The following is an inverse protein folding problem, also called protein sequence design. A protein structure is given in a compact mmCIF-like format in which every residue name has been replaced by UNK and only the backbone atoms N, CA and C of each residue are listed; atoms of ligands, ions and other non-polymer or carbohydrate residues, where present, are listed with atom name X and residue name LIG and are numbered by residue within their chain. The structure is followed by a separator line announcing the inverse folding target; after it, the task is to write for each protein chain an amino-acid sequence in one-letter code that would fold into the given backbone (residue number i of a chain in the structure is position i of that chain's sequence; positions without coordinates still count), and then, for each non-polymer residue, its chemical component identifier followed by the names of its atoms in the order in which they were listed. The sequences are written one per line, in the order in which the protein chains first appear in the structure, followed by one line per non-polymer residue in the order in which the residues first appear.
data_IF_148463791930
#
_entry.id   IF_148463791930
#
_cell.length_a   1.000
_cell.length_b   1.000
_cell.length_c   1.000
_cell.angle_alpha   90.00
_cell.angle_beta   90.00
_cell.angle_gamma   90.00
#
_symmetry.space_group_name_H-M   'P 1'
#
loop_
_entity.id
_entity.type
_entity.pdbx_description
1 polymer ?
#
# COMPACT_ATOMS: atom_id res chain seq x y z
N UNK A 1 7.47 -24.40 -5.16
CA UNK A 1 7.73 -22.54 -5.24
C UNK A 1 8.14 -21.85 -4.15
N UNK A 2 7.18 -22.01 -3.05
CA UNK A 2 7.50 -20.71 -2.25
C UNK A 2 9.20 -21.07 -1.37
N UNK A 3 9.66 -22.37 -1.03
CA UNK A 3 10.66 -22.54 -0.21
C UNK A 3 12.15 -21.85 -1.46
N UNK A 4 11.94 -21.65 -2.47
CA UNK A 4 13.07 -21.40 -3.32
C UNK A 4 12.80 -19.85 -3.05
N UNK A 5 11.87 -19.24 -3.81
CA UNK A 5 11.90 -17.66 -3.31
C UNK A 5 11.85 -17.00 -1.85
N UNK A 6 11.53 -17.84 -1.14
CA UNK A 6 11.99 -17.26 0.20
C UNK A 6 13.51 -17.56 0.50
N UNK A 7 14.22 -18.77 -0.06
CA UNK A 7 15.70 -18.76 0.25
C UNK A 7 16.42 -17.97 -0.37
N UNK A 8 15.90 -16.95 -1.75
CA UNK A 8 16.10 -15.69 -2.59
C UNK A 8 16.36 -15.09 -1.66
N UNK A 9 14.54 -14.31 -1.17
CA UNK A 9 14.39 -12.90 -0.67
C UNK A 9 15.36 -13.24 0.78
N UNK A 10 15.29 -14.59 1.62
CA UNK A 10 15.92 -14.39 2.74
C UNK A 10 17.26 -14.02 3.46
N UNK A 11 17.99 -14.55 1.83
CA UNK A 11 19.59 -15.09 1.77
C UNK A 11 20.41 -14.06 0.64
N UNK A 12 19.32 -13.69 -0.05
CA UNK A 12 20.38 -12.86 -1.45
C UNK A 12 20.15 -11.45 -1.65
N UNK A 13 21.43 -10.13 -1.78
CA UNK A 13 20.58 -9.19 -1.71
C UNK A 13 20.70 -8.48 -3.34
N UNK A 14 19.51 -7.42 -3.77
CA UNK A 14 19.52 -7.21 -4.58
C UNK A 14 20.24 -5.86 -4.83
N UNK A 15 21.55 -5.64 -6.00
CA UNK A 15 21.92 -4.46 -6.21
C UNK A 15 22.31 -4.20 -7.96
N UNK A 16 21.08 -2.99 -8.61
CA UNK A 16 21.52 -2.85 -9.81
C UNK A 16 23.13 -2.38 -10.19
N UNK A 17 23.05 -3.83 -11.08
CA UNK A 17 24.05 -3.69 -11.88
C UNK A 17 23.98 -3.31 -13.46
N UNK A 18 23.73 -2.06 -14.25
CA UNK A 18 23.44 -1.49 -15.03
C UNK A 18 24.07 -1.43 -16.59
N UNK A 19 25.40 -1.36 -16.15
CA UNK A 19 26.71 -1.27 -16.91
C UNK A 19 27.63 -1.78 -17.92
N UNK A 20 27.80 -1.52 -19.04
CA UNK A 20 28.09 -2.13 -20.18
C UNK A 20 27.77 -3.48 -20.62
N UNK A 21 28.40 -4.52 -20.49
CA UNK A 21 27.49 -5.89 -20.68
C UNK A 21 26.69 -6.46 -19.76
N UNK A 22 27.14 -6.16 -18.59
CA UNK A 22 26.30 -6.69 -17.57
C UNK A 22 25.10 -5.74 -17.51
N UNK A 23 24.48 -5.05 -18.53
CA UNK A 23 23.18 -4.06 -18.65
C UNK A 23 21.96 -5.13 -18.94
N UNK A 24 22.61 -6.83 -20.18
CA UNK A 24 22.04 -7.57 -20.77
C UNK A 24 22.52 -8.76 -20.31
N UNK A 25 23.80 -9.26 -19.66
CA UNK A 25 24.15 -10.44 -19.67
C UNK A 25 24.22 -10.52 -17.86
N UNK A 26 23.36 -11.43 -17.83
CA UNK A 26 23.43 -12.02 -15.85
C UNK A 26 24.68 -12.53 -15.59
N UNK A 27 24.80 -12.71 -14.33
CA UNK A 27 26.14 -13.61 -13.75
C UNK A 27 26.03 -15.02 -14.04
N UNK A 28 27.26 -15.47 -13.82
CA UNK A 28 27.10 -17.53 -13.69
C UNK A 28 26.38 -17.74 -12.27
N UNK A 29 25.51 -18.15 -12.39
CA UNK A 29 24.79 -19.07 -10.81
C UNK A 29 25.52 -19.19 -10.34
N UNK A 30 26.30 -19.98 -10.25
CA UNK A 30 28.23 -20.22 -9.15
C UNK A 30 28.07 -19.01 -8.64
N UNK A 31 28.73 -17.59 -9.22
CA UNK A 31 29.10 -16.54 -8.45
C UNK A 31 28.02 -16.07 -8.07
N UNK A 32 26.60 -16.05 -8.70
CA UNK A 32 25.69 -15.45 -7.70
C UNK A 32 25.60 -16.13 -6.58
N UNK A 33 25.65 -17.66 -6.58
CA UNK A 33 25.55 -18.08 -5.10
C UNK A 33 26.70 -17.97 -4.06
N UNK A 34 27.75 -17.76 -4.56
CA UNK A 34 28.89 -17.59 -3.76
C UNK A 34 28.73 -16.21 -3.68
N UNK A 35 28.66 -15.49 -4.23
CA UNK A 35 28.64 -13.59 -3.66
C UNK A 35 27.17 -13.14 -2.91
N UNK A 36 26.17 -14.15 -2.97
CA UNK A 36 25.09 -13.44 -2.37
C UNK A 36 24.09 -12.26 -2.28
N UNK A 37 24.65 -11.71 -3.70
CA UNK A 37 24.02 -10.58 -4.56
C UNK A 37 23.54 -10.83 -6.10
N UNK A 38 22.51 -9.59 -6.59
CA UNK A 38 22.40 -9.86 -7.81
C UNK A 38 21.42 -8.84 -8.29
N UNK A 39 21.66 -8.21 -9.91
CA UNK A 39 20.25 -8.13 -9.94
C UNK A 39 19.02 -9.03 -10.15
N UNK A 40 18.09 -8.28 -11.02
CA UNK A 40 16.84 -8.49 -11.65
C UNK A 40 16.80 -9.93 -12.85
N UNK A 41 18.25 -9.77 -13.63
CA UNK A 41 18.26 -11.07 -13.91
C UNK A 41 19.35 -11.82 -13.94
N UNK A 42 20.04 -11.54 -12.90
CA UNK A 42 20.66 -12.81 -11.71
C UNK A 42 20.01 -13.61 -10.99
N UNK A 43 18.91 -12.56 -10.17
CA UNK A 43 17.61 -13.65 -9.51
C UNK A 43 17.06 -13.83 -10.09
N UNK A 44 16.09 -13.86 -11.12
CA UNK A 44 15.25 -14.55 -11.94
C UNK A 44 16.10 -15.80 -12.87
N UNK A 45 17.24 -15.58 -12.72
CA UNK A 45 17.89 -17.05 -13.63
C UNK A 45 18.25 -17.86 -12.09
N UNK A 46 18.75 -17.75 -11.46
CA UNK A 46 19.02 -18.52 -9.88
C UNK A 46 17.70 -19.07 -9.85
N UNK A 47 16.67 -18.26 -9.69
CA UNK A 47 15.57 -18.96 -9.52
C UNK A 47 15.18 -20.12 -10.67
N UNK A 48 15.20 -19.81 -11.72
CA UNK A 48 14.75 -20.54 -12.80
C UNK A 48 15.93 -21.91 -12.67
N UNK A 49 16.82 -21.45 -12.57
CA UNK A 49 18.42 -22.92 -12.29
C UNK A 49 17.15 -24.13 -11.13
N UNK A 50 17.32 -23.16 -9.99
CA UNK A 50 17.13 -24.00 -9.08
C UNK A 50 16.09 -24.96 -9.56
N UNK A 51 14.56 -23.95 -9.80
CA UNK A 51 13.47 -24.84 -10.25
C UNK A 51 13.80 -26.34 -11.69
N UNK A 52 14.24 -26.07 -12.14
CA UNK A 52 14.78 -26.56 -13.24
C UNK A 52 15.40 -28.05 -12.83
N UNK A 53 16.26 -28.01 -11.92
CA UNK A 53 17.14 -29.22 -11.26
C UNK A 53 16.13 -29.45 -10.01
N UNK A 54 14.87 -28.91 -9.75
CA UNK A 54 13.89 -29.95 -9.42
C UNK A 54 13.29 -30.75 -10.34
N UNK A 55 13.22 -30.14 -11.45
CA UNK A 55 12.28 -31.03 -12.22
C UNK A 55 10.83 -30.03 -12.62
N UNK A 56 11.21 -28.75 -12.16
CA UNK A 56 9.55 -27.88 -11.88
C UNK A 56 9.45 -27.00 -13.29
N UNK A 57 8.85 -26.71 -13.59
CA UNK A 57 8.76 -25.97 -15.26
C UNK A 57 8.21 -24.47 -14.91
N UNK A 58 9.34 -23.73 -15.54
CA UNK A 58 9.27 -22.25 -15.19
C UNK A 58 10.08 -21.57 -16.76
N UNK A 59 9.77 -20.11 -17.45
CA UNK A 59 10.36 -19.63 -18.04
C UNK A 59 11.25 -18.11 -17.38
N UNK A 60 12.11 -17.70 -18.42
CA UNK A 60 12.56 -16.70 -18.10
C UNK A 60 11.74 -15.40 -18.74
N UNK A 61 11.22 -14.17 -18.30
CA UNK A 61 10.57 -13.11 -18.82
C UNK A 61 10.90 -12.43 -18.88
N UNK A 62 11.08 -11.16 -20.02
CA UNK A 62 11.30 -9.84 -20.00
C UNK A 62 10.00 -8.64 -19.77
N UNK A 63 9.81 -7.56 -19.81
CA UNK A 63 8.70 -7.15 -18.91
C UNK A 63 9.71 -5.33 -19.43
N UNK A 64 8.52 -4.62 -19.20
CA UNK A 64 9.06 -3.13 -18.99
C UNK A 64 7.93 -2.80 -17.67
N UNK A 65 8.89 -2.12 -17.05
CA UNK A 65 8.03 -1.78 -15.62
C UNK A 65 6.86 -0.53 -15.61
N UNK A 66 7.11 0.51 -16.49
CA UNK A 66 6.59 1.16 -16.87
C UNK A 66 5.55 1.79 -18.08
N UNK A 67 5.99 0.83 -19.52
CA UNK A 67 5.55 1.03 -20.75
C UNK A 67 5.24 -0.33 -21.19
N UNK A 68 3.86 -0.56 -22.14
CA UNK A 68 3.96 -1.67 -22.51
C UNK A 68 4.19 -1.86 -23.90
N UNK A 69 4.06 -3.02 -24.38
CA UNK A 69 4.79 -3.57 -25.76
C UNK A 69 4.66 -2.84 -27.47
N UNK A 70 5.35 -2.09 -27.73
CA UNK A 70 5.28 -1.54 -29.22
C UNK A 70 5.31 -3.37 -30.38
N UNK A 71 4.31 -3.74 -29.89
CA UNK A 71 4.28 -5.05 -31.38
C UNK A 71 4.66 -5.36 -32.44
N UNK A 72 5.13 -4.42 -33.28
CA UNK A 72 5.32 -3.71 -34.13
C UNK A 72 7.21 -3.73 -34.57
N UNK A 73 7.33 -3.53 -33.11
CA UNK A 73 8.93 -3.24 -33.33
C UNK A 73 9.37 -4.35 -32.11
N UNK A 74 9.89 -4.99 -33.06
CA UNK A 74 11.40 -6.01 -32.13
C UNK A 74 12.40 -5.49 -31.69
N UNK A 75 12.43 -5.13 -30.61
CA UNK A 75 13.67 -4.26 -29.74
C UNK A 75 13.57 -4.41 -28.89
N UNK A 76 14.65 -5.23 -28.05
CA UNK A 76 15.57 -4.93 -26.69
C UNK A 76 15.45 -4.36 -25.85
N UNK A 77 15.59 -3.09 -26.79
CA UNK A 77 15.50 -1.70 -26.03
C UNK A 77 13.65 -1.85 -25.14
N UNK A 78 12.82 -2.51 -25.61
CA UNK A 78 11.65 -2.18 -24.87
C UNK A 78 11.82 -2.45 -23.70
N UNK A 79 12.64 -3.26 -23.01
CA UNK A 79 12.51 -3.92 -21.64
C UNK A 79 13.20 -3.83 -20.49
N UNK A 80 13.15 -3.22 -19.54
CA UNK A 80 13.89 -2.96 -18.35
C UNK A 80 13.78 -3.66 -17.17
N UNK A 81 13.07 -5.19 -16.88
CA UNK A 81 13.17 -5.83 -16.15
C UNK A 81 13.34 -7.29 -16.65
N UNK A 82 13.61 -8.46 -15.98
CA UNK A 82 13.72 -9.76 -15.86
C UNK A 82 13.05 -9.92 -14.64
N UNK A 83 12.12 -11.25 -15.08
CA UNK A 83 11.31 -11.97 -13.84
C UNK A 83 11.10 -13.14 -14.73
N UNK A 84 10.22 -14.29 -13.61
CA UNK A 84 9.76 -15.79 -13.79
C UNK A 84 8.41 -15.57 -13.87
N UNK A 85 7.85 -17.06 -15.28
CA UNK A 85 6.65 -17.32 -15.47
C UNK A 85 6.83 -18.31 -15.20
N UNK A 86 5.88 -18.81 -14.46
CA UNK A 86 5.61 -19.99 -13.53
C UNK A 86 4.11 -20.65 -14.53
N UNK A 87 4.40 -21.52 -15.45
CA UNK A 87 2.83 -22.11 -16.25
C UNK A 87 2.25 -22.88 -15.18
N UNK A 88 2.46 -23.43 -14.42
CA UNK A 88 2.00 -24.75 -13.70
C UNK A 88 1.36 -24.23 -12.14
N UNK A 89 1.79 -22.82 -11.93
CA UNK A 89 1.05 -22.05 -10.74
C UNK A 89 0.55 -21.09 -11.06
N UNK A 90 -0.93 -21.76 -10.67
CA UNK A 90 -2.09 -20.91 -10.77
C UNK A 90 -2.14 -20.25 -11.92
N UNK A 91 -2.77 -21.67 -12.63
CA UNK A 91 -2.98 -21.26 -14.44
C UNK A 91 -2.03 -19.92 -14.91
N UNK A 92 -0.84 -20.18 -14.53
CA UNK A 92 0.37 -19.21 -15.26
C UNK A 92 0.67 -17.85 -14.27
N UNK A 93 1.61 -17.74 -13.42
CA UNK A 93 1.48 -16.69 -12.70
C UNK A 93 3.23 -16.14 -13.37
N UNK A 94 3.25 -14.52 -12.97
CA UNK A 94 4.79 -14.18 -12.99
C UNK A 94 5.09 -13.71 -11.49
N UNK A 95 6.49 -13.96 -11.79
CA UNK A 95 6.63 -13.81 -9.89
C UNK A 95 8.43 -12.82 -10.35
N UNK A 96 8.55 -11.87 -9.43
CA UNK A 96 9.54 -10.94 -9.33
C UNK A 96 10.55 -11.62 -7.95
N UNK A 97 11.45 -12.20 -8.38
CA UNK A 97 12.47 -12.62 -7.55
C UNK A 97 13.80 -11.18 -6.95
N UNK A 98 13.11 -9.65 -7.24
CA UNK A 98 13.55 -9.02 -7.18
C UNK A 98 12.59 -8.01 -5.48
N UNK A 99 11.96 -8.71 -5.56
CA UNK A 99 10.52 -8.23 -4.99
C UNK A 99 10.60 -8.82 -3.57
N UNK A 100 11.62 -8.67 -2.51
CA UNK A 100 11.85 -8.92 -1.15
C UNK A 100 11.18 -9.58 -0.26
N UNK A 101 9.91 -8.70 -0.23
CA UNK A 101 8.78 -8.03 0.95
C UNK A 101 7.68 -8.35 0.14
N UNK A 102 7.12 -8.64 -1.25
CA UNK A 102 6.06 -9.25 -2.26
C UNK A 102 5.78 -10.77 -1.51
N UNK A 103 4.82 -10.91 -1.53
CA UNK A 103 4.11 -12.48 -1.45
C UNK A 103 4.37 -12.91 -2.71
N UNK A 104 4.44 -14.33 -2.64
CA UNK A 104 4.57 -14.77 -3.85
C UNK A 104 2.95 -14.81 -4.25
N UNK A 105 2.05 -15.28 -3.73
CA UNK A 105 0.17 -15.15 -3.92
C UNK A 105 -0.27 -13.98 -4.39
N UNK A 106 1.03 -13.10 -4.73
CA UNK A 106 -0.16 -12.00 -5.47
C UNK A 106 -0.33 -12.17 -6.84
N UNK A 107 -1.81 -11.87 -7.73
CA UNK A 107 -1.88 -12.07 -8.42
C UNK A 107 -0.82 -11.62 -10.07
N UNK A 108 -0.35 -10.38 -9.63
CA UNK A 108 0.70 -9.55 -9.87
C UNK A 108 2.23 -9.26 -9.12
N UNK A 109 2.77 -9.10 -9.75
CA UNK A 109 4.10 -8.74 -9.22
C UNK A 109 3.91 -6.84 -8.91
N UNK A 110 3.92 -6.18 -7.78
CA UNK A 110 4.31 -5.30 -7.76
C UNK A 110 4.69 -4.21 -8.59
N UNK A 111 4.34 -3.39 -8.79
CA UNK A 111 4.81 -2.30 -10.64
C UNK A 111 4.25 -2.99 -11.90
N UNK A 112 4.19 -4.34 -12.09
CA UNK A 112 3.90 -4.84 -13.37
C UNK A 112 2.75 -5.60 -13.32
N UNK A 113 1.53 -4.99 -13.22
CA UNK A 113 -0.28 -4.92 -13.17
C UNK A 113 -0.68 -4.40 -14.82
N UNK A 114 -1.32 -5.54 -15.78
CA UNK A 114 -1.09 -5.21 -17.01
C UNK A 114 -0.14 -4.60 -17.78
N UNK A 115 0.98 -5.28 -18.33
CA UNK A 115 2.03 -5.37 -18.83
C UNK A 115 2.26 -6.68 -19.72
N UNK A 116 1.91 -6.11 -20.75
CA UNK A 116 3.07 -7.29 -21.99
C UNK A 116 4.20 -7.83 -21.47
N UNK A 117 4.29 -8.77 -21.62
CA UNK A 117 5.80 -9.42 -20.88
C UNK A 117 6.04 -10.65 -21.79
N UNK A 118 7.25 -10.65 -22.27
CA UNK A 118 7.71 -11.66 -23.30
C UNK A 118 8.38 -12.77 -22.28
N UNK A 119 7.70 -14.05 -22.60
CA UNK A 119 8.01 -15.20 -22.20
C UNK A 119 9.25 -16.06 -22.76
N UNK A 120 10.30 -16.00 -22.29
CA UNK A 120 11.55 -16.47 -23.15
C UNK A 120 11.35 -18.46 -23.19
N UNK A 121 10.75 -18.57 -23.39
CA UNK A 121 10.18 -20.37 -24.12
C UNK A 121 10.62 -20.87 -25.30
N UNK A 122 12.13 -21.75 -25.32
CA UNK A 122 12.81 -22.06 -26.40
C UNK A 122 11.82 -22.49 -27.46
N UNK A 123 11.09 -23.70 -27.38
CA UNK A 123 9.66 -24.14 -27.83
C UNK A 123 9.03 -23.24 -28.63
N UNK A 124 7.93 -22.27 -27.40
CA UNK A 124 6.89 -21.33 -27.85
C UNK A 124 6.81 -20.32 -27.14
N UNK A 125 7.78 -18.96 -27.96
CA UNK A 125 7.69 -17.57 -27.20
C UNK A 125 6.54 -16.90 -27.58
N UNK A 126 6.03 -16.05 -26.19
CA UNK A 126 5.05 -16.05 -26.90
C UNK A 126 4.88 -14.86 -25.45
N UNK A 127 4.38 -13.41 -26.42
CA UNK A 127 4.07 -12.71 -25.10
C UNK A 127 2.51 -12.68 -24.36
N UNK A 128 2.09 -12.21 -23.60
CA UNK A 128 1.10 -12.45 -22.31
C UNK A 128 0.92 -10.77 -21.54
N UNK A 129 -0.01 -10.88 -21.11
CA UNK A 129 -0.32 -9.70 -19.95
C UNK A 129 -0.67 -10.43 -18.61
N UNK A 130 -0.02 -9.58 -17.97
CA UNK A 130 -0.32 -9.77 -16.69
C UNK A 130 -1.64 -9.56 -15.72
N UNK A 131 -2.66 -9.15 -16.44
CA UNK A 131 -3.44 -9.03 -15.91
C UNK A 131 -3.83 -7.69 -15.32
N UNK A 132 -5.01 -7.38 -14.51
CA UNK A 132 -5.60 -6.05 -13.60
C UNK A 132 -6.58 -6.58 -12.44
N UNK A 133 -5.80 -7.82 -12.07
CA UNK A 133 -6.81 -8.07 -10.33
C UNK A 133 -6.52 -7.47 -9.40
N UNK A 134 -5.92 -6.12 -8.88
CA UNK A 134 -5.24 -5.83 -8.03
C UNK A 134 -6.35 -5.36 -7.02
N UNK A 135 -7.84 -4.45 -7.55
CA UNK A 135 -8.09 -3.95 -6.18
C UNK A 135 -9.04 -5.01 -5.31
N UNK A 136 -8.97 -6.05 -5.74
CA UNK A 136 -9.51 -6.94 -4.54
C UNK A 136 -8.17 -7.54 -3.28
N UNK A 137 -7.40 -7.80 -3.66
CA UNK A 137 -6.06 -8.00 -3.42
C UNK A 137 -5.76 -6.96 -2.26
N UNK A 138 -5.55 -5.92 -2.81
CA UNK A 138 -5.07 -4.79 -2.37
C UNK A 138 -5.38 -4.15 -1.36
N UNK A 139 -5.84 -4.71 0.28
CA UNK A 139 -6.05 -3.70 1.19
C UNK A 139 -5.42 -3.22 2.16
N UNK A 140 -6.42 -1.81 2.63
CA UNK A 140 -5.50 -1.62 4.28
C UNK A 140 -6.99 -1.14 4.74
N UNK A 141 -6.56 -1.75 5.99
CA UNK A 141 -7.96 -1.55 7.15
C UNK A 141 -7.42 -0.92 8.30
N UNK A 142 -7.95 -0.18 8.63
CA UNK A 142 -7.70 0.72 9.83
C UNK A 142 -8.91 0.64 10.97
N UNK A 143 -8.78 0.16 12.01
CA UNK A 143 -9.06 0.28 12.99
C UNK A 143 -8.59 1.05 14.33
N UNK A 144 -9.43 2.28 14.51
CA UNK A 144 -8.99 3.11 15.66
C UNK A 144 -9.63 3.19 16.73
N UNK A 145 -9.46 3.43 17.75
CA UNK A 145 -9.62 3.38 19.22
C UNK A 145 -9.40 4.65 19.41
N UNK A 146 -10.43 5.70 19.80
CA UNK A 146 -10.09 6.65 20.05
C UNK A 146 -10.67 7.50 21.64
N UNK A 147 -9.61 7.61 22.54
CA UNK A 147 -9.86 7.97 24.03
C UNK A 147 -10.22 9.75 24.20
N UNK A 148 -11.06 10.25 24.80
CA UNK A 148 -10.78 11.84 25.54
C UNK A 148 -10.25 11.43 27.10
N UNK A 149 -8.91 12.36 27.03
CA UNK A 149 -8.40 12.34 27.78
C UNK A 149 -7.70 13.42 28.21
N UNK A 150 -8.64 14.47 29.16
CA UNK A 150 -8.60 15.66 29.05
C UNK A 150 -8.73 16.60 28.08
N UNK A 151 -7.50 17.75 27.66
CA UNK A 151 -7.86 18.25 25.92
C UNK A 151 -7.49 17.58 25.24
N UNK A 152 -6.88 16.45 25.32
CA UNK A 152 -6.31 15.23 24.46
C UNK A 152 -6.81 14.04 23.99
N UNK A 153 -6.41 13.54 22.86
CA UNK A 153 -7.45 12.67 22.35
C UNK A 153 -5.85 11.43 22.53
N UNK A 154 -6.27 10.15 23.09
CA UNK A 154 -5.17 9.38 22.69
C UNK A 154 -6.03 8.11 21.73
N UNK A 155 -4.92 7.51 21.22
CA UNK A 155 -5.34 6.77 19.99
C UNK A 155 -3.96 5.72 19.97
N UNK A 156 -5.08 4.65 20.07
CA UNK A 156 -4.91 3.25 19.66
C UNK A 156 -4.98 2.89 17.89
N UNK A 157 -4.08 2.71 17.16
CA UNK A 157 -4.72 2.29 15.44
C UNK A 157 -3.70 1.38 14.98
N UNK A 158 -5.02 0.27 14.83
CA UNK A 158 -4.11 -0.99 14.27
C UNK A 158 -4.40 -0.85 12.66
N UNK A 159 -2.83 -1.20 11.44
CA UNK A 159 -3.28 -0.77 10.27
C UNK A 159 -3.36 -2.79 9.91
N UNK A 160 -3.85 -3.06 8.72
CA UNK A 160 -3.76 -4.27 8.66
C UNK A 160 -3.78 -4.28 6.93
N UNK A 161 -2.34 -4.38 6.31
CA UNK A 161 -2.36 -4.59 4.81
C UNK A 161 -2.24 -5.98 4.33
N UNK A 162 -3.11 -5.83 3.17
CA UNK A 162 -3.13 -6.98 2.32
C UNK A 162 -2.72 -6.45 0.59
N UNK A 163 -1.85 -7.21 0.22
CA UNK A 163 -1.78 -7.01 -1.33
C UNK A 163 -0.07 -6.16 -1.38
N UNK A 164 -0.01 -5.09 -2.37
CA UNK A 164 1.08 -4.08 -2.91
C UNK A 164 1.55 -4.08 -1.12
N UNK A 165 0.34 -2.80 -1.00
CA UNK A 165 0.53 -2.37 0.37
C UNK A 165 1.48 -2.67 1.86
N UNK A 166 1.29 -4.13 1.73
CA UNK A 166 1.95 -5.17 2.37
C UNK A 166 3.04 -5.01 2.27
N UNK A 167 3.23 -5.51 0.88
CA UNK A 167 5.10 -5.18 0.78
C UNK A 167 5.67 -4.26 0.97
N UNK A 168 5.34 -3.01 0.50
CA UNK A 168 5.97 -1.78 0.59
C UNK A 168 5.95 -0.99 2.19
N UNK A 169 5.01 -1.48 3.04
CA UNK A 169 5.34 -0.92 4.38
C UNK A 169 6.32 -1.88 4.88
N UNK A 170 6.00 -3.14 4.77
CA UNK A 170 7.50 -4.00 5.37
C UNK A 170 8.91 -3.82 4.95
N UNK A 171 8.83 -3.34 3.29
CA UNK A 171 10.64 -2.46 2.63
C UNK A 171 10.57 -1.63 3.94
N UNK A 172 9.36 -0.92 4.18
CA UNK A 172 9.63 0.27 5.34
C UNK A 172 9.98 0.12 6.88
N UNK A 173 9.22 -0.85 7.27
CA UNK A 173 9.82 -1.15 8.88
C UNK A 173 11.26 -2.23 8.71
N UNK A 174 11.66 -2.77 7.13
CA UNK A 174 12.36 -3.73 7.28
C UNK A 174 14.03 -3.08 7.72
N UNK A 175 13.91 -1.31 6.92
CA UNK A 175 14.78 -0.60 6.44
C UNK A 175 15.44 -0.35 8.13
N UNK A 176 14.64 0.38 8.87
CA UNK A 176 15.06 0.82 10.20
C UNK A 176 14.67 -0.37 11.26
N UNK A 177 15.52 0.74 12.28
CA UNK A 177 15.42 -0.14 13.31
C UNK A 177 15.64 0.62 14.93
N UNK A 178 14.88 -0.07 16.17
CA UNK A 178 14.87 0.63 17.34
C UNK A 178 14.17 2.05 17.36
N UNK A 179 14.67 3.09 17.98
CA UNK A 179 14.60 4.83 17.77
C UNK A 179 14.88 5.28 16.11
N UNK A 180 15.35 4.37 15.26
CA UNK A 180 15.66 5.31 14.25
C UNK A 180 14.06 5.04 13.51
N UNK A 181 13.65 4.01 14.00
CA UNK A 181 12.25 3.66 12.89
C UNK A 181 10.88 4.47 14.24
N UNK A 182 11.09 4.64 15.22
CA UNK A 182 9.85 5.89 16.15
C UNK A 182 10.12 7.40 14.92
N UNK A 183 11.75 7.52 15.23
CA UNK A 183 12.10 9.02 15.06
C UNK A 183 11.09 9.07 13.19
N UNK A 184 11.18 7.74 12.63
CA UNK A 184 11.36 8.25 11.10
C UNK A 184 9.56 8.33 11.04
N UNK A 185 9.05 7.01 11.71
CA UNK A 185 7.58 7.05 11.66
C UNK A 185 6.69 8.26 12.37
N UNK A 186 7.59 8.63 13.15
CA UNK A 186 6.81 9.90 14.09
C UNK A 186 7.24 11.74 12.66
N UNK A 187 8.09 11.65 11.46
CA UNK A 187 8.55 12.21 10.71
C UNK A 187 7.66 12.22 9.94
N UNK A 188 7.21 10.96 9.37
CA UNK A 188 5.78 10.66 8.68
C UNK A 188 4.55 11.30 8.76
N UNK A 189 4.09 10.42 10.49
CA UNK A 189 3.13 11.54 10.81
C UNK A 189 3.16 12.88 10.81
N UNK A 190 4.16 13.32 11.25
CA UNK A 190 4.07 15.01 11.22
C UNK A 190 4.08 15.71 9.82
N UNK A 191 5.03 15.10 8.62
CA UNK A 191 4.49 15.66 7.31
C UNK A 191 3.05 15.21 6.71
N UNK A 192 2.21 14.12 7.24
CA UNK A 192 0.96 14.38 6.66
C UNK A 192 -0.30 15.04 7.25
N UNK A 193 -0.03 14.96 8.46
CA UNK A 193 -1.79 15.36 9.01
C UNK A 193 -1.68 16.68 9.54
N UNK A 194 -0.62 17.40 9.27
CA UNK A 194 -0.57 18.98 10.25
C UNK A 194 -1.10 18.96 11.52
N UNK A 195 -1.12 17.95 11.69
CA UNK A 195 -1.49 17.42 13.40
C UNK A 195 -0.64 17.35 14.31
N UNK A 196 -0.20 17.87 15.24
CA UNK A 196 1.15 17.68 16.46
C UNK A 196 0.90 16.34 17.03
N UNK A 197 0.33 15.15 16.46
CA UNK A 197 0.26 13.54 16.91
C UNK A 197 1.50 13.24 17.67
N UNK A 198 1.61 12.92 18.27
CA UNK A 198 2.99 12.65 18.81
C UNK A 198 2.81 10.74 19.55
N UNK A 199 3.50 10.07 18.40
CA UNK A 199 3.98 8.71 18.39
C UNK A 199 4.68 8.37 19.63
N UNK A 200 3.67 7.63 20.67
CA UNK A 200 4.22 7.08 21.92
C UNK A 200 5.20 5.37 21.65
N UNK A 201 4.15 4.41 20.72
CA UNK A 201 4.69 3.17 20.48
C UNK A 201 4.57 2.28 19.24
N UNK A 202 4.77 1.99 18.94
CA UNK A 202 4.92 0.69 17.57
C UNK A 202 5.02 -0.25 18.22
N UNK A 203 3.96 -1.46 17.22
CA UNK A 203 4.22 -2.72 17.09
C UNK A 203 4.20 -3.16 15.91
N UNK A 204 5.29 -3.87 15.42
CA UNK A 204 4.85 -4.92 14.61
C UNK A 204 5.15 -6.17 14.74
N UNK A 205 5.21 -7.29 13.62
CA UNK A 205 5.45 -8.37 14.17
C UNK A 205 7.22 -8.12 13.57
N UNK A 206 8.28 -8.90 14.20
CA UNK A 206 9.38 -8.99 13.58
C UNK A 206 9.78 -9.87 12.79
N UNK A 207 10.43 -9.31 11.25
CA UNK A 207 10.19 -10.08 10.26
C UNK A 207 8.98 -10.41 9.40
N UNK A 208 7.95 -10.24 9.56
CA UNK A 208 6.57 -10.55 9.14
C UNK A 208 6.82 -10.67 7.46
N UNK A 209 6.49 -12.68 7.84
CA UNK A 209 6.36 -13.88 6.34
C UNK A 209 5.97 -12.59 5.53
N UNK A 210 6.74 -12.20 4.27
CA UNK A 210 6.18 -11.61 3.18
C UNK A 210 4.92 -12.22 2.74
N UNK A 211 4.30 -13.41 3.17
CA UNK A 211 3.22 -14.45 2.77
C UNK A 211 2.14 -14.55 3.66
N UNK A 212 2.09 -13.76 4.89
CA UNK A 212 1.24 -13.04 5.86
C UNK A 212 0.82 -11.76 5.50
N UNK A 213 -0.50 -11.55 5.60
CA UNK A 213 -1.11 -10.10 6.22
C UNK A 213 0.29 -9.18 7.17
N UNK A 214 0.53 -7.85 6.93
CA UNK A 214 1.17 -7.18 7.62
C UNK A 214 0.37 -6.48 8.62
N UNK A 215 0.60 -6.54 9.93
CA UNK A 215 -0.08 -5.72 10.97
C UNK A 215 0.63 -4.88 11.74
N UNK A 216 0.12 -3.20 11.85
CA UNK A 216 0.96 -2.60 12.70
C UNK A 216 0.35 -1.76 14.01
N UNK A 217 0.51 -1.97 14.84
CA UNK A 217 -0.53 -1.09 15.69
C UNK A 217 0.33 -0.24 16.61
N UNK A 218 0.07 1.14 16.19
CA UNK A 218 0.50 2.58 16.78
C UNK A 218 -0.09 3.27 17.92
N UNK A 219 0.24 3.68 18.56
CA UNK A 219 0.12 4.36 20.11
C UNK A 219 0.36 5.97 20.00
N UNK A 220 -0.34 7.13 19.60
CA UNK A 220 -0.34 8.35 19.86
C UNK A 220 -1.02 9.14 20.05
N UNK A 221 -0.52 10.17 20.82
CA UNK A 221 -1.41 11.33 21.23
C UNK A 221 -1.67 12.07 20.63
N UNK A 222 -3.48 12.89 20.28
CA UNK A 222 -2.95 14.41 19.73
C UNK A 222 -3.52 15.55 20.83
N UNK A 223 -2.47 15.96 21.07
CA UNK A 223 -2.72 17.11 22.54
C UNK A 223 -3.76 18.13 21.61
N UNK A 224 -4.18 18.97 22.67
CA UNK A 224 -5.26 20.36 22.71
C UNK A 224 -6.06 19.60 21.23
N UNK A 225 -6.48 18.55 21.28
CA UNK A 225 -7.52 18.32 19.96
C UNK A 225 -9.28 18.14 20.39
N UNK A 226 -9.36 18.53 21.42
CA UNK A 226 -10.35 19.03 22.20
C UNK A 226 -10.27 21.01 23.14
N UNK A 227 -11.88 20.69 21.67
CA UNK A 227 -11.95 22.60 22.45
C UNK A 227 -13.29 22.80 23.42
N UNK A 228 -13.42 23.34 24.75
CA UNK A 228 -14.89 23.32 25.42
C UNK A 228 -15.69 24.40 25.03
N UNK A 229 -16.81 24.81 24.46
CA UNK A 229 -17.54 25.69 24.34
C UNK A 229 -19.14 25.65 24.69
N UNK A 230 -19.49 26.40 25.09
CA UNK A 230 -20.67 26.63 25.94
C UNK A 230 -21.08 25.35 26.59
N UNK A 231 -20.13 24.57 27.58
CA UNK A 231 -20.08 23.02 27.98
C UNK A 231 -20.37 21.95 27.38
N UNK A 232 -20.45 22.14 25.76
CA UNK A 232 -20.09 20.88 24.75
C UNK A 232 -18.67 21.07 24.39
N UNK A 233 -18.16 19.40 24.32
CA UNK A 233 -16.89 18.85 24.07
C UNK A 233 -16.72 19.06 22.64
N UNK A 234 -15.88 19.53 21.76
CA UNK A 234 -15.45 19.32 20.52
C UNK A 234 -14.37 19.22 20.41
N UNK A 235 -14.41 18.02 19.15
CA UNK A 235 -13.35 17.52 18.72
C UNK A 235 -13.27 18.06 17.39
N UNK A 236 -11.87 18.87 17.00
CA UNK A 236 -11.77 19.97 15.51
C UNK A 236 -11.83 18.87 14.65
N UNK A 237 -10.75 18.02 15.07
CA UNK A 237 -10.92 16.68 13.88
C UNK A 237 -10.42 15.67 14.43
N UNK A 238 -11.46 14.52 13.91
CA UNK A 238 -10.65 13.32 14.16
C UNK A 238 -9.34 12.44 13.63
N UNK A 239 -8.65 11.87 14.08
CA UNK A 239 -7.22 11.80 13.60
C UNK A 239 -7.13 11.05 12.35
N UNK A 240 -6.73 11.21 11.27
CA UNK A 240 -7.15 11.01 9.66
C UNK A 240 -5.62 10.97 9.34
N UNK A 241 -4.56 10.03 10.37
CA UNK A 241 -3.17 9.97 10.03
C UNK A 241 -2.67 9.13 8.56
N UNK A 242 -3.34 7.94 8.28
CA UNK A 242 -3.09 6.95 7.31
C UNK A 242 -4.05 7.13 6.51
N UNK A 243 -5.06 7.76 6.77
CA UNK A 243 -6.29 8.11 5.58
C UNK A 243 -5.45 9.32 4.66
N UNK A 244 -4.83 10.05 5.00
CA UNK A 244 -4.19 11.54 4.90
C UNK A 244 -2.67 10.55 4.08
N UNK A 245 -2.07 10.06 4.72
CA UNK A 245 -1.10 9.61 4.06
C UNK A 245 -1.38 8.83 2.59
N UNK A 246 -2.42 8.00 2.64
CA UNK A 246 -2.80 6.50 1.64
C UNK A 246 -3.42 7.50 0.05
N UNK A 247 -4.49 8.60 0.83
CA UNK A 247 -5.32 9.25 0.05
C UNK A 247 -4.99 10.26 -0.70
N UNK A 248 -4.17 11.27 0.27
CA UNK A 248 -4.02 12.67 -0.28
C UNK A 248 -3.20 13.02 -1.17
N UNK A 249 -3.69 13.58 -2.44
CA UNK A 249 -3.46 14.34 -3.59
C UNK A 249 -3.16 15.42 -3.55
N UNK A 250 -1.50 15.37 -3.85
CA UNK A 250 -0.52 16.68 -3.52
C UNK A 250 -0.96 17.59 -5.05
N UNK A 251 -1.01 18.76 -4.24
CA UNK A 251 -1.36 19.79 -5.16
C UNK A 251 -0.02 19.76 -6.35
N UNK A 252 -0.41 19.97 -7.41
CA UNK A 252 0.06 20.33 -8.87
C UNK A 252 -0.26 21.52 -10.04
N UNK A 253 0.51 22.84 -9.63
CA UNK A 253 -0.25 23.88 -10.59
C UNK A 253 -0.52 23.48 -11.86
N UNK A 254 0.60 22.95 -12.65
CA UNK A 254 0.34 22.83 -14.07
C UNK A 254 1.03 21.35 -14.54
N UNK A 255 -0.11 20.38 -14.44
CA UNK A 255 -0.20 19.21 -14.87
C UNK A 255 -0.02 19.32 -16.05
N UNK A 256 0.72 18.39 -16.71
CA UNK A 256 0.89 18.25 -18.20
C UNK A 256 0.92 16.91 -19.05
N UNK A 257 1.21 16.00 -17.75
CA UNK A 257 0.98 14.82 -18.14
C UNK A 257 -0.23 13.89 -18.03
N UNK A 258 -0.76 12.74 -18.57
CA UNK A 258 -1.61 11.90 -17.97
C UNK A 258 -1.32 11.46 -16.64
N UNK A 259 -2.67 10.70 -16.44
CA UNK A 259 -2.08 10.50 -14.78
C UNK A 259 -3.78 9.21 -14.42
N UNK A 260 -2.61 8.31 -13.52
CA UNK A 260 -4.02 6.87 -13.04
C UNK A 260 -3.67 7.08 -11.74
N UNK A 261 -4.22 5.90 -11.10
CA UNK A 261 -3.98 5.51 -9.96
C UNK A 261 -3.07 4.26 -9.87
N UNK A 262 -1.98 4.38 -10.13
CA UNK A 262 -0.77 3.18 -10.59
C UNK A 262 -0.94 2.12 -9.64
N UNK A 263 -1.59 1.81 -8.32
CA UNK A 263 -1.62 0.89 -7.45
C UNK A 263 -3.60 0.71 -6.96
N UNK A 264 -4.30 0.55 -7.46
CA UNK A 264 -5.58 1.12 -7.00
C UNK A 264 -5.73 -0.14 -5.54
N UNK A 265 -6.39 0.47 -4.43
CA UNK A 265 -6.54 -0.33 -3.12
C UNK A 265 -7.90 0.29 -2.94
N UNK A 266 -7.76 -0.65 -2.31
CA UNK A 266 -9.34 -0.61 -0.72
C UNK A 266 -8.95 0.29 0.35
N UNK A 267 -9.12 1.21 1.05
CA UNK A 267 -9.15 1.95 2.26
C UNK A 267 -10.22 1.57 2.69
N UNK A 268 -10.38 1.21 4.12
CA UNK A 268 -10.95 1.04 5.21
C UNK A 268 -10.66 1.34 6.37
N UNK A 269 -11.87 2.45 7.51
CA UNK A 269 -11.85 2.93 8.61
C UNK A 269 -12.32 3.03 9.16
N UNK A 270 -12.47 2.13 10.12
CA UNK A 270 -13.43 2.17 11.51
C UNK A 270 -12.29 2.56 12.84
N UNK A 271 -13.33 4.41 13.10
CA UNK A 271 -13.10 4.87 14.34
C UNK A 271 -14.31 4.70 14.92
N UNK A 272 -14.08 4.03 16.29
CA UNK A 272 -14.51 4.17 17.74
C UNK A 272 -14.29 5.08 18.50
N UNK A 273 -14.96 6.05 18.94
CA UNK A 273 -14.84 6.82 19.62
C UNK A 273 -15.63 6.68 21.25
N UNK A 274 -15.20 6.64 22.18
CA UNK A 274 -15.74 6.65 23.38
C UNK A 274 -15.98 7.81 24.14
N UNK A 275 -17.29 7.71 25.25
CA UNK A 275 -17.46 9.11 25.34
C UNK A 275 -18.15 8.68 26.91
N UNK A 276 -17.99 10.02 27.73
CA UNK A 276 -18.47 9.85 28.80
C UNK A 276 -20.18 9.92 29.37
N UNK A 277 -20.73 9.38 29.97
CA UNK A 277 -22.09 9.61 30.38
C UNK A 277 -22.69 10.89 30.42
N UNK A 278 -21.79 12.13 30.49
CA UNK A 278 -22.49 13.27 30.50
C UNK A 278 -22.97 14.12 29.34
N UNK A 279 -22.47 13.13 28.07
CA UNK A 279 -22.76 14.00 27.02
C UNK A 279 -23.33 12.60 25.90
N UNK A 280 -23.97 13.45 24.95
CA UNK A 280 -24.58 12.74 23.61
C UNK A 280 -23.89 13.60 22.51
N UNK A 281 -24.14 12.98 21.53
CA UNK A 281 -23.15 13.12 19.90
C UNK A 281 -24.65 14.21 19.14
N UNK A 282 -23.64 15.19 19.34
CA UNK A 282 -24.87 16.14 18.35
C UNK A 282 -25.35 15.24 17.01
N UNK A 283 -26.69 15.76 16.46
CA UNK A 283 -27.11 15.03 15.03
C UNK A 283 -26.82 15.47 14.34
N UNK A 284 -26.05 16.02 14.19
CA UNK A 284 -25.19 16.51 12.76
C UNK A 284 -23.99 15.64 12.52
N UNK A 285 -24.03 15.47 13.59
CA UNK A 285 -22.53 14.51 13.50
C UNK A 285 -22.58 12.87 13.03
N UNK A 286 -23.78 12.75 13.28
CA UNK A 286 -24.52 11.30 12.54
C UNK A 286 -24.58 11.43 11.37
N UNK A 287 -24.98 11.76 10.73
CA UNK A 287 -24.92 12.03 8.94
C UNK A 287 -24.09 10.79 8.43
N UNK A 288 -24.44 10.25 7.52
CA UNK A 288 -24.21 9.12 6.83
C UNK A 288 -23.73 10.17 5.27
N UNK A 289 -22.60 9.23 4.42
CA UNK A 289 -22.50 9.99 3.23
C UNK A 289 -22.01 9.18 2.22
N UNK A 290 -22.45 9.06 1.04
CA UNK A 290 -22.07 8.23 -0.31
C UNK A 290 -21.86 9.29 -1.53
N UNK A 291 -20.23 8.67 -1.89
CA UNK A 291 -19.62 9.46 -2.95
C UNK A 291 -19.08 8.53 -4.34
N UNK A 292 -19.79 8.56 -5.40
CA UNK A 292 -19.40 7.91 -6.20
C UNK A 292 -19.03 8.57 -7.37
N UNK A 293 -17.60 8.92 -7.85
CA UNK A 293 -17.76 9.48 -9.34
C UNK A 293 -16.84 8.16 -9.63
N UNK A 294 -16.13 9.08 -11.38
CA UNK A 294 -14.67 8.21 -11.66
C UNK A 294 -13.69 8.29 -11.26
N UNK A 295 -13.19 8.78 -10.30
CA UNK A 295 -12.13 8.85 -9.45
C UNK A 295 -12.28 7.44 -8.39
N UNK A 296 -13.09 8.17 -7.73
CA UNK A 296 -13.50 6.35 -6.74
C UNK A 296 -14.63 6.53 -5.73
N UNK A 297 -15.19 5.64 -5.38
CA UNK A 297 -16.11 5.01 -4.53
C UNK A 297 -15.84 4.76 -3.01
N UNK A 298 -16.87 6.02 -2.16
CA UNK A 298 -16.48 6.47 -1.11
C UNK A 298 -18.03 6.06 -0.11
N UNK A 299 -17.97 5.67 1.13
CA UNK A 299 -18.93 5.95 1.80
C UNK A 299 -18.29 5.98 3.52
N UNK A 300 -19.13 6.91 3.86
CA UNK A 300 -18.99 6.84 5.98
C UNK A 300 -20.30 6.72 6.25
N UNK A 301 -20.76 5.64 7.30
CA UNK A 301 -21.41 5.18 7.90
C UNK A 301 -21.35 5.44 9.33
N UNK A 302 -22.08 6.25 10.06
CA UNK A 302 -21.76 6.73 11.52
C UNK A 302 -22.97 5.90 12.22
N UNK A 303 -22.68 5.47 13.24
CA UNK A 303 -23.41 4.50 14.27
C UNK A 303 -23.20 4.98 15.37
N UNK A 304 -24.18 4.52 16.35
CA UNK A 304 -23.79 5.10 17.78
C UNK A 304 -24.54 3.49 18.66
N UNK A 305 -23.02 3.13 19.21
CA UNK A 305 -23.52 2.14 20.37
C UNK A 305 -24.02 2.85 21.86
N UNK A 306 -25.14 3.39 22.14
CA UNK A 306 -25.54 3.46 23.25
C UNK A 306 -25.44 2.36 24.41
N UNK A 307 -25.32 1.45 24.46
CA UNK A 307 -24.91 0.69 25.80
C UNK A 307 -23.31 0.70 26.21
N UNK A 308 -22.68 0.87 25.23
CA UNK A 308 -21.34 1.39 25.04
C UNK A 308 -20.75 2.73 25.25
N UNK A 309 -21.78 3.57 24.70
CA UNK A 309 -21.33 5.22 24.45
C UNK A 309 -20.02 5.68 23.98
N UNK A 310 -20.04 4.67 22.78
CA UNK A 310 -19.56 5.06 21.64
C UNK A 310 -19.77 5.41 20.03
N UNK A 311 -19.24 6.12 19.82
CA UNK A 311 -19.76 6.75 18.45
C UNK A 311 -18.65 5.74 17.11
N UNK A 312 -19.37 5.09 16.38
CA UNK A 312 -18.44 4.10 15.50
C UNK A 312 -19.18 4.86 14.23
N UNK A 313 -17.54 5.12 13.27
CA UNK A 313 -17.87 5.49 11.78
C UNK A 313 -16.91 4.69 11.11
N UNK A 314 -17.49 4.27 10.46
CA UNK A 314 -16.59 3.58 9.51
C UNK A 314 -17.28 4.07 7.78
N UNK A 315 -16.14 3.97 7.52
CA UNK A 315 -15.64 4.65 6.19
C UNK A 315 -14.65 3.76 5.38
N UNK A 316 -15.18 3.75 3.79
CA UNK A 316 -14.78 2.70 2.54
C UNK A 316 -14.41 3.49 1.57
N UNK A 317 -13.34 4.05 0.65
CA UNK A 317 -12.90 4.16 0.07
C UNK A 317 -12.27 2.86 -1.14
N UNK A 318 -12.44 3.26 -2.38
CA UNK A 318 -12.15 2.49 -3.61
C UNK A 318 -12.25 3.19 -4.57
N UNK A 319 -10.53 3.16 -4.99
CA UNK A 319 -9.84 3.89 -5.75
C UNK A 319 -9.87 3.70 -7.17
N UNK A 320 -10.72 4.20 -8.42
CA UNK A 320 -10.68 3.83 -9.74
C UNK A 320 -9.08 3.69 -10.79
N UNK A 321 -8.71 2.69 -11.43
CA UNK A 321 -7.46 2.93 -12.02
C UNK A 321 -7.17 3.62 -13.34
N UNK A 322 -8.63 4.16 -13.63
CA UNK A 322 -8.56 4.81 -15.14
C UNK A 322 -7.41 5.67 -15.03
N UNK A 323 -6.69 5.43 -16.61
CA UNK A 323 -6.02 6.86 -16.70
C UNK A 323 -7.05 8.58 -17.32
N UNK A 324 -6.52 9.21 -17.13
CA UNK A 324 -7.80 10.59 -16.92
C UNK A 324 -6.18 11.54 -17.31
N UNK A 325 -6.99 12.42 -18.60
CA UNK A 325 -6.41 13.53 -19.66
C UNK A 325 -5.77 14.71 -18.07
N UNK A 326 -4.56 15.17 -18.19
CA UNK A 326 -4.21 16.67 -17.21
C UNK A 326 -5.36 17.26 -16.93
N UNK A 327 -6.43 17.80 -17.80
CA UNK A 327 -7.12 18.72 -17.38
C UNK A 327 -7.85 17.97 -16.01
N UNK A 328 -8.35 16.89 -16.02
CA UNK A 328 -9.05 16.94 -14.88
C UNK A 328 -8.29 16.43 -13.37
N UNK A 329 -6.85 17.03 -13.50
CA UNK A 329 -6.51 16.26 -11.82
C UNK A 329 -6.84 17.28 -10.85
N UNK A 330 -7.32 18.42 -11.29
CA UNK A 330 -8.20 19.49 -10.19
C UNK A 330 -9.41 18.99 -9.42
N UNK A 331 -10.20 18.02 -10.56
CA UNK A 331 -11.04 17.78 -10.48
C UNK A 331 -11.06 16.71 -8.81
N UNK A 332 -9.73 15.63 -9.62
CA UNK A 332 -9.41 14.95 -8.88
C UNK A 332 -8.65 14.73 -7.46
N UNK A 333 -8.40 16.17 -7.62
CA UNK A 333 -7.48 16.87 -5.92
C UNK A 333 -8.87 17.72 -5.58
N UNK A 334 -9.84 17.94 -6.15
CA UNK A 334 -10.90 18.68 -4.63
C UNK A 334 -11.74 17.08 -4.10
N UNK A 335 -11.70 16.31 -5.34
CA UNK A 335 -12.24 14.92 -4.48
C UNK A 335 -12.02 14.00 -3.86
N UNK A 336 -10.63 14.19 -4.12
CA UNK A 336 -9.73 13.39 -2.78
C UNK A 336 -9.71 14.23 -1.13
N UNK A 337 -9.45 15.70 -1.35
CA UNK A 337 -9.74 16.76 -0.53
C UNK A 337 -11.35 16.78 0.42
N UNK A 338 -12.24 16.74 -0.57
CA UNK A 338 -13.90 16.72 0.09
C UNK A 338 -13.49 15.11 0.85
N UNK A 339 -13.16 14.31 -0.02
CA UNK A 339 -13.41 13.09 0.49
C UNK A 339 -12.81 12.80 2.46
N UNK A 340 -10.98 13.35 2.57
CA UNK A 340 -10.39 13.10 3.78
C UNK A 340 -11.22 14.42 4.64
N UNK A 341 -11.40 15.48 3.97
CA UNK A 341 -12.61 16.37 5.04
C UNK A 341 -13.94 15.67 6.07
N UNK A 342 -14.26 14.70 5.03
CA UNK A 342 -15.14 14.35 5.64
C UNK A 342 -15.02 12.89 6.48
N UNK A 343 -14.14 12.98 6.61
CA UNK A 343 -13.49 11.62 7.27
C UNK A 343 -12.49 12.16 8.34
N UNK A 344 -12.33 13.39 8.36
CA UNK A 344 -11.55 13.87 9.32
C UNK A 344 -13.00 14.94 10.15
N UNK A 345 -14.11 14.85 9.95
CA UNK A 345 -15.25 15.83 10.13
C UNK A 345 -15.16 15.90 11.55
N UNK A 346 -15.52 16.80 12.64
CA UNK A 346 -14.93 17.21 13.60
C UNK A 346 -16.54 16.45 14.42
N UNK A 347 -16.48 16.15 15.86
CA UNK A 347 -17.78 15.38 16.33
C UNK A 347 -17.70 16.39 17.74
N UNK A 348 -19.07 16.86 17.76
CA UNK A 348 -19.81 17.68 18.81
C UNK A 348 -20.08 16.77 19.74
N UNK A 349 -19.67 16.42 21.22
CA UNK A 349 -20.54 15.64 22.10
C UNK A 349 -21.48 17.08 22.82
N UNK A 350 -22.60 16.97 23.05
CA UNK A 350 -23.22 17.84 23.90
C UNK A 350 -23.87 17.31 25.10
N UNK A 351 -23.23 17.95 26.34
CA UNK A 351 -23.63 18.18 27.57
C UNK A 351 -25.53 17.76 27.95
N UNK A 352 -25.66 16.94 28.31
CA UNK A 352 -27.34 16.91 28.65
C UNK A 352 -28.20 17.81 29.47
#
# INVERSE_FOLDING_TARGET
TRAIYNYIQAGFTYKALEFGPRANIPNKVSQIIQNKYGDCKDLALLAFHMRQSLGISSHLALVNTERNLIKSLPSMDQFDHMILYLPDYDEGRFVDCTSRHASLDLSTPPGLTDRDILVLDQKIPRILNSGTHLSSENQIYSEKKVLIEGDNLTVEETLTFQGVPSADFRFYLGTLHGEELLSSLQSLISATTGTHAQLQDVKHSKNPDPNSPLTVTFKYVVPKAIKSIDGNIVISEIPTIWEKYYLKVPYVKDRITPFSVRFPFQFSSVVSLNYSSSFHVAAKDLSNLKVENDFHQFTIETKLDARNRTLVRESKVTLNRNEHPPVRFHEFQESAHELLSAMANSVTLESF
#
